data_IF_247492209352
#
_entry.id   IF_247492209352
#
_cell.length_a   1.000
_cell.length_b   1.000
_cell.length_c   1.000
_cell.angle_alpha   90.00
_cell.angle_beta   90.00
_cell.angle_gamma   90.00
#
_symmetry.space_group_name_H-M   'P 1'
#
loop_
_entity.id
_entity.type
_entity.pdbx_description
1 polymer ?
#
# COMPACT_ATOMS: atom_id res chain seq x y z
N UNK A 1 12.45 9.35 -17.10
CA UNK A 1 12.77 8.04 -16.33
C UNK A 1 11.64 7.36 -16.64
N UNK A 2 11.51 5.68 -17.14
CA UNK A 2 10.64 5.53 -17.14
C UNK A 2 10.75 3.58 -16.34
N UNK A 3 9.27 3.46 -15.47
CA UNK A 3 9.48 2.70 -14.24
C UNK A 3 8.59 1.23 -14.39
N UNK A 4 9.17 -0.01 -15.06
CA UNK A 4 7.72 -0.41 -15.15
C UNK A 4 7.01 -0.73 -13.54
N UNK A 5 5.46 -1.48 -13.47
CA UNK A 5 4.86 -1.27 -12.22
C UNK A 5 5.66 -2.48 -11.11
N UNK A 6 5.72 -3.49 -12.08
CA UNK A 6 6.69 -4.53 -11.48
C UNK A 6 7.86 -4.23 -11.10
N UNK A 7 8.63 -3.36 -11.14
CA UNK A 7 9.64 -3.06 -10.48
C UNK A 7 9.43 -1.53 -9.35
N UNK A 8 8.29 -0.92 -9.24
CA UNK A 8 8.05 -0.71 -8.10
C UNK A 8 7.48 -1.60 -7.00
N UNK A 9 6.44 -2.48 -7.56
CA UNK A 9 6.05 -3.51 -6.21
C UNK A 9 7.42 -4.25 -5.74
N UNK A 10 7.96 -4.42 -6.56
CA UNK A 10 9.24 -4.98 -5.08
C UNK A 10 9.85 -3.97 -4.60
N UNK A 11 9.80 -2.72 -4.34
CA UNK A 11 10.49 -1.66 -3.66
C UNK A 11 9.32 -1.53 -2.18
N UNK A 12 10.21 -1.40 -0.96
CA UNK A 12 9.95 -0.91 0.08
C UNK A 12 9.13 0.10 0.62
N UNK A 13 8.01 -0.02 0.91
CA UNK A 13 7.32 1.95 1.36
C UNK A 13 7.66 1.91 2.54
N UNK A 14 8.44 2.90 2.82
CA UNK A 14 8.48 3.28 4.31
C UNK A 14 8.11 4.97 4.96
N UNK A 15 7.30 5.22 5.50
CA UNK A 15 7.23 6.26 5.99
C UNK A 15 8.11 7.22 6.56
N UNK A 16 8.24 8.10 6.12
CA UNK A 16 9.02 9.15 6.64
C UNK A 16 9.39 9.59 8.26
N UNK A 17 7.72 9.80 8.34
CA UNK A 17 7.50 10.56 9.65
C UNK A 17 8.34 9.61 10.95
N UNK A 18 8.16 7.87 10.89
CA UNK A 18 8.66 6.80 11.70
C UNK A 18 9.66 6.27 11.69
N UNK A 19 10.13 6.53 10.13
CA UNK A 19 10.82 5.19 9.40
C UNK A 19 10.86 3.73 9.51
N UNK A 20 9.16 3.38 9.79
CA UNK A 20 8.48 2.01 9.39
C UNK A 20 8.31 1.66 8.27
N UNK A 21 8.49 0.51 7.79
CA UNK A 21 8.30 -0.33 6.89
C UNK A 21 6.34 -0.28 6.91
N UNK A 22 6.09 0.34 5.86
CA UNK A 22 4.36 0.22 5.63
C UNK A 22 4.11 -0.87 5.06
N UNK A 23 5.08 -1.57 3.97
CA UNK A 23 4.57 -2.59 3.02
C UNK A 23 5.07 -2.41 1.58
N UNK A 24 4.44 -3.22 0.74
CA UNK A 24 5.04 -3.11 -0.67
C UNK A 24 3.94 -2.81 -1.22
N UNK A 25 3.81 -2.22 -2.20
CA UNK A 25 2.55 -1.70 -3.59
C UNK A 25 1.85 -3.03 -4.33
N UNK A 26 0.65 -2.99 -3.75
CA UNK A 26 0.15 -4.59 -4.35
C UNK A 26 -0.58 -4.22 -5.34
N UNK A 27 -1.29 -3.23 -5.53
CA UNK A 27 -2.24 -2.42 -6.42
C UNK A 27 -1.70 -0.91 -6.70
N UNK A 28 -2.48 -0.15 -8.11
CA UNK A 28 -2.03 1.42 -8.77
C UNK A 28 -3.45 1.38 -9.16
N UNK A 29 -3.91 2.63 -8.43
CA UNK A 29 -5.60 3.29 -9.33
C UNK A 29 -4.70 4.47 -10.24
N UNK A 30 -5.75 4.29 -11.63
CA UNK A 30 -4.71 5.26 -12.56
C UNK A 30 -6.21 5.82 -13.25
N UNK A 31 -6.62 6.85 -13.18
CA UNK A 31 -7.23 7.58 -13.78
C UNK A 31 -7.44 7.26 -15.34
N UNK A 32 -8.66 6.70 -15.72
CA UNK A 32 -8.57 6.00 -17.05
C UNK A 32 -8.88 7.44 -17.95
N UNK A 33 -9.57 8.28 -17.95
CA UNK A 33 -9.06 10.08 -18.35
C UNK A 33 -7.78 10.38 -18.66
N UNK A 34 -7.37 10.51 -17.93
CA UNK A 34 -6.11 11.09 -17.74
C UNK A 34 -4.56 10.00 -17.79
N UNK A 35 -4.87 9.31 -17.74
CA UNK A 35 -3.76 8.03 -17.96
C UNK A 35 -2.72 7.67 -16.61
N UNK A 36 -3.22 8.97 -15.74
CA UNK A 36 -2.19 9.21 -14.40
C UNK A 36 -2.46 8.38 -13.19
N UNK A 37 -1.39 8.10 -12.54
CA UNK A 37 -1.62 7.12 -11.15
C UNK A 37 -2.29 7.64 -10.11
N UNK A 38 -3.27 7.65 -9.47
CA UNK A 38 -4.16 8.32 -8.62
C UNK A 38 -3.61 7.83 -7.62
N UNK A 39 -3.52 6.89 -6.58
CA UNK A 39 -3.02 6.05 -5.38
C UNK A 39 -2.43 4.77 -5.73
N UNK A 40 -1.81 4.31 -4.53
CA UNK A 40 -0.95 3.04 -4.68
C UNK A 40 -1.71 2.50 -3.17
N UNK A 41 -2.25 1.27 -3.78
CA UNK A 41 -2.25 0.26 -2.60
C UNK A 41 -1.15 -0.33 -2.16
N UNK A 42 -1.28 -0.44 -0.55
CA UNK A 42 -0.07 -1.06 -0.19
C UNK A 42 -0.12 -2.42 0.92
N UNK A 43 0.02 -3.22 -0.11
CA UNK A 43 -0.23 -4.30 1.15
C UNK A 43 0.42 -4.86 2.30
N UNK A 44 -0.16 -4.91 3.67
CA UNK A 44 0.92 -5.26 4.69
C UNK A 44 0.48 -6.75 5.24
N UNK A 45 1.70 -7.15 4.64
CA UNK A 45 1.84 -8.85 4.90
C UNK A 45 2.06 -8.98 7.20
N UNK A 46 1.05 -8.96 7.59
CA UNK A 46 1.17 -8.85 9.24
C UNK A 46 1.56 -10.66 8.82
N UNK A 47 2.35 -10.71 9.18
CA UNK A 47 3.01 -12.20 9.53
C UNK A 47 2.86 -12.65 11.44
N UNK A 48 1.48 -12.70 12.15
CA UNK A 48 1.04 -12.88 13.22
C UNK A 48 0.94 -14.30 13.38
N UNK A 49 1.71 -14.91 14.16
CA UNK A 49 2.03 -16.43 14.70
C UNK A 49 0.35 -16.24 15.45
N UNK A 50 -0.30 -17.57 14.43
CA UNK A 50 -1.31 -18.61 14.90
C UNK A 50 -2.55 -17.97 14.93
N UNK A 51 -3.33 -17.24 14.64
CA UNK A 51 -4.79 -16.72 14.41
C UNK A 51 -4.89 -15.44 13.65
N UNK A 52 -5.55 -15.96 12.32
CA UNK A 52 -6.09 -15.13 11.59
C UNK A 52 -5.23 -13.44 11.12
N UNK A 53 -4.05 -13.60 10.44
CA UNK A 53 -3.69 -12.73 9.85
C UNK A 53 -5.02 -11.48 8.91
N UNK A 54 -5.24 -10.62 9.29
CA UNK A 54 -5.89 -10.09 8.58
C UNK A 54 -5.20 -9.18 7.21
N UNK A 55 -5.44 -9.42 6.45
CA UNK A 55 -4.89 -8.68 5.36
C UNK A 55 -4.94 -7.28 5.13
N UNK A 56 -4.08 -6.30 5.74
CA UNK A 56 -4.79 -5.04 5.87
C UNK A 56 -3.80 -4.32 4.51
N UNK A 57 -4.76 -3.42 4.33
CA UNK A 57 -4.64 -2.72 2.88
C UNK A 57 -4.70 -1.35 3.43
N UNK A 58 -3.56 -0.53 3.07
CA UNK A 58 -3.46 0.82 2.91
C UNK A 58 -3.75 1.87 1.47
N UNK A 59 -4.48 2.66 1.32
CA UNK A 59 -4.12 3.25 0.32
C UNK A 59 -3.86 4.53 0.55
N UNK A 60 -2.49 4.60 -0.37
CA UNK A 60 -1.88 6.03 -0.47
C UNK A 60 -2.02 6.64 -1.64
N UNK A 61 -2.88 7.51 -1.57
CA UNK A 61 -2.66 9.16 -2.74
C UNK A 61 -1.08 9.32 -3.22
N UNK A 62 -1.15 9.26 -4.48
CA UNK A 62 0.27 9.67 -5.22
C UNK A 62 0.80 10.98 -4.67
N UNK A 63 -0.10 11.86 -4.59
CA UNK A 63 0.96 13.13 -3.57
C UNK A 63 1.19 12.76 -2.51
N UNK A 64 1.29 11.98 -1.94
CA UNK A 64 1.63 11.45 -0.39
C UNK A 64 3.11 10.92 -0.36
N UNK A 65 3.61 10.39 -1.84
CA UNK A 65 4.54 9.88 -2.21
C UNK A 65 5.91 10.94 -2.40
N UNK A 66 6.67 11.25 -1.52
CA UNK A 66 7.83 11.94 -1.52
C UNK A 66 9.10 11.85 -2.36
N UNK A 67 9.31 10.21 -2.49
CA UNK A 67 10.31 10.46 -3.26
C UNK A 67 10.48 8.61 -3.32
N UNK A 68 10.79 8.33 -4.99
CA UNK A 68 10.99 6.62 -5.46
C UNK A 68 12.49 7.04 -5.67
N UNK A 69 13.19 5.78 -4.72
CA UNK A 69 14.25 5.31 -5.05
C UNK A 69 14.87 4.31 -5.45
N UNK A 70 15.97 3.30 -5.64
CA UNK A 70 16.33 2.52 -6.62
C UNK A 70 15.98 1.17 -5.48
N UNK A 71 15.78 1.36 -4.05
CA UNK A 71 14.63 0.21 -3.36
C UNK A 71 13.63 -0.07 -2.56
N UNK A 72 13.79 1.55 -2.44
CA UNK A 72 12.86 2.17 -1.14
C UNK A 72 11.94 2.92 -2.02
N UNK A 73 10.58 3.51 -1.95
CA UNK A 73 9.47 4.60 -1.65
C UNK A 73 8.96 5.11 -0.50
N UNK A 74 9.51 6.66 -0.12
CA UNK A 74 9.52 7.24 0.73
C UNK A 74 7.99 8.00 0.45
N UNK A 75 6.95 7.88 1.77
CA UNK A 75 5.56 8.34 1.87
C UNK A 75 5.58 8.83 3.12
N UNK A 76 4.88 10.01 2.71
CA UNK A 76 4.45 10.85 4.52
C UNK A 76 2.82 10.18 4.64
N UNK A 77 2.56 8.96 5.50
CA UNK A 77 1.45 8.74 6.12
C UNK A 77 0.66 8.99 7.18
N UNK A 78 -0.05 9.48 7.49
CA UNK A 78 -0.62 9.69 9.29
C UNK A 78 -1.37 8.05 9.15
N UNK A 79 -1.68 7.54 10.27
CA UNK A 79 -2.20 6.14 10.65
C UNK A 79 -3.61 6.26 10.33
N UNK A 80 -4.22 7.11 9.61
CA UNK A 80 -5.76 7.01 9.75
C UNK A 80 -6.31 6.79 8.17
N UNK A 81 -5.78 5.81 7.43
CA UNK A 81 -6.46 5.33 6.24
C UNK A 81 -6.56 3.73 5.81
N UNK A 82 -6.82 3.46 7.01
CA UNK A 82 -6.94 1.72 6.98
C UNK A 82 -8.76 1.82 6.47
N UNK A 83 -8.81 1.05 5.53
CA UNK A 83 -10.05 0.53 4.81
C UNK A 83 -9.86 -0.60 5.03
N UNK A 84 -10.63 -1.12 6.12
CA UNK A 84 -10.99 -2.66 6.50
C UNK A 84 -12.34 -3.01 6.00
N UNK A 85 -12.00 -3.81 4.49
CA UNK A 85 -12.95 -3.98 4.06
C UNK A 85 -13.29 -5.67 4.98
N UNK A 86 -14.36 -5.76 5.96
CA UNK A 86 -15.00 -6.64 6.33
C UNK A 86 -15.78 -7.71 5.73
N UNK A 87 -15.00 -8.68 4.76
CA UNK A 87 -16.29 -9.35 4.14
C UNK A 87 -16.72 -10.62 5.61
N UNK A 88 -18.27 -10.38 6.20
CA UNK A 88 -19.30 -10.87 6.49
C UNK A 88 -19.24 -12.25 5.55
N UNK A 89 -18.88 -13.07 6.02
CA UNK A 89 -19.48 -14.34 5.89
C UNK A 89 -20.62 -14.81 6.92
N UNK A 90 -22.12 -15.14 6.56
CA UNK A 90 -23.16 -15.54 7.14
C UNK A 90 -22.56 -16.62 7.73
N UNK A 91 -22.83 -16.54 9.06
CA UNK A 91 -22.52 -17.76 10.17
C UNK A 91 -23.78 -18.82 9.59
N UNK A 92 -23.76 -20.04 8.92
CA UNK A 92 -25.30 -20.89 8.94
C UNK A 92 -24.34 -22.05 9.73
N UNK A 93 -24.96 -21.95 10.72
CA UNK A 93 -24.84 -23.86 11.55
C UNK A 93 -26.27 -24.26 11.17
#
# INVERSE_FOLDING_TARGET
MVIRISELQMKDVINISDGKRVGNIGDIEIDMNTGKVCSVIISKQTRMLGIFGKDVEIVIPWKEIVKIGEDVILVRVNPVNTVTESIQTPTIS
#
